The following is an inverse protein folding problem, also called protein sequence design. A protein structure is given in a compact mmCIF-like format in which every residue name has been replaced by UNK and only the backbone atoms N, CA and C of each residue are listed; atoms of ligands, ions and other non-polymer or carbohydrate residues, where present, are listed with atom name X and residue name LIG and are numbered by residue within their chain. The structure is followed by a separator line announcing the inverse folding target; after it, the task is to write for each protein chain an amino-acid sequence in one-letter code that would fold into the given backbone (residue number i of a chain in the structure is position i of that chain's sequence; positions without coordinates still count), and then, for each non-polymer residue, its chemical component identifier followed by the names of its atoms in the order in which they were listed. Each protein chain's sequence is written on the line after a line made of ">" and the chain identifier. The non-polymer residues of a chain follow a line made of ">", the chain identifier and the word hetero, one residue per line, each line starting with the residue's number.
data_IF_076104217971
#
_entry.id   IF_076104217971
#
_cell.length_a   1.000
_cell.length_b   1.000
_cell.length_c   1.000
_cell.angle_alpha   90.00
_cell.angle_beta   90.00
_cell.angle_gamma   90.00
#
_symmetry.space_group_name_H-M   'P 1'
#
loop_
_entity.id
_entity.type
_entity.pdbx_description
1 polymer ?
#
# COMPACT_ATOMS: atom_id res chain seq x y z
N UNK A 1 35.17 13.83 -13.46
CA UNK A 1 34.48 12.71 -13.29
C UNK A 1 33.83 12.37 -14.67
N UNK A 2 33.93 11.44 -15.39
CA UNK A 2 33.19 11.15 -17.01
C UNK A 2 31.84 10.58 -16.91
N UNK A 3 31.36 11.33 -17.73
CA UNK A 3 29.80 11.03 -17.84
C UNK A 3 29.74 9.36 -18.75
N UNK A 4 28.81 8.65 -18.00
CA UNK A 4 28.83 7.32 -18.77
C UNK A 4 27.67 7.01 -19.18
N UNK A 5 28.24 6.93 -20.78
CA UNK A 5 26.78 7.42 -21.68
C UNK A 5 25.97 6.14 -21.62
N UNK A 6 26.30 4.95 -20.95
CA UNK A 6 24.92 4.00 -20.74
C UNK A 6 23.68 5.02 -19.79
N UNK A 7 24.38 6.02 -18.82
CA UNK A 7 23.41 6.48 -17.99
C UNK A 7 22.56 7.89 -18.18
N UNK A 8 23.54 8.13 -19.28
CA UNK A 8 23.57 9.93 -19.75
C UNK A 8 23.77 11.23 -18.92
N UNK A 9 24.24 9.90 -17.24
CA UNK A 9 25.19 11.38 -16.18
C UNK A 9 26.43 10.70 -15.05
N UNK A 10 27.25 11.20 -14.57
CA UNK A 10 28.24 10.67 -13.79
C UNK A 10 27.26 9.34 -12.99
N UNK A 11 28.14 8.44 -12.94
CA UNK A 11 27.90 7.31 -11.71
C UNK A 11 27.50 7.65 -10.64
N UNK A 12 28.15 8.88 -9.90
CA UNK A 12 28.20 9.57 -8.46
C UNK A 12 26.77 9.74 -8.77
N UNK A 13 26.38 10.69 -9.65
CA UNK A 13 25.49 11.83 -9.57
C UNK A 13 24.17 10.72 -9.82
N UNK A 14 23.98 9.45 -10.47
CA UNK A 14 23.28 8.65 -10.57
C UNK A 14 22.67 7.45 -9.46
N UNK A 15 24.14 7.58 -8.83
CA UNK A 15 23.79 6.80 -7.42
C UNK A 15 23.37 7.57 -6.44
N UNK A 16 23.22 9.22 -6.10
CA UNK A 16 22.31 9.67 -5.45
C UNK A 16 20.67 10.16 -5.74
N UNK A 17 21.11 10.38 -7.23
CA UNK A 17 19.25 10.72 -7.77
C UNK A 17 18.69 9.14 -7.76
N UNK A 18 18.47 8.83 -6.59
CA UNK A 18 17.58 7.03 -6.91
C UNK A 18 16.15 7.95 -6.77
N UNK A 19 15.13 6.89 -7.25
CA UNK A 19 14.26 7.37 -7.25
C UNK A 19 12.88 6.92 -5.55
N UNK A 20 12.34 7.72 -5.03
CA UNK A 20 11.38 7.75 -4.21
C UNK A 20 10.59 6.88 -3.97
N UNK A 21 9.29 7.31 -4.63
CA UNK A 21 8.26 6.61 -5.40
C UNK A 21 7.94 5.27 -5.19
N UNK A 22 6.91 4.59 -5.01
CA UNK A 22 7.20 3.43 -5.25
C UNK A 22 6.54 2.62 -6.20
N UNK A 23 6.80 2.00 -7.07
CA UNK A 23 6.51 1.36 -8.50
C UNK A 23 7.81 0.57 -8.68
N UNK A 24 7.43 -0.53 -8.67
CA UNK A 24 7.99 -1.64 -9.50
C UNK A 24 9.19 -1.54 -10.23
N UNK A 25 9.29 -0.28 -11.36
CA UNK A 25 10.28 0.19 -11.81
C UNK A 25 11.31 0.90 -10.74
N UNK A 26 10.71 1.64 -9.88
CA UNK A 26 11.64 2.13 -9.20
C UNK A 26 12.33 0.89 -8.23
N UNK A 27 11.82 0.12 -7.64
CA UNK A 27 12.55 -0.64 -7.17
C UNK A 27 13.34 -1.44 -7.72
N UNK A 28 13.38 -1.76 -9.17
CA UNK A 28 14.35 -2.17 -9.99
C UNK A 28 15.48 -1.67 -9.98
N UNK A 29 14.89 -0.37 -10.01
CA UNK A 29 16.45 0.66 -9.99
C UNK A 29 17.53 0.91 -8.69
N UNK A 30 16.68 0.55 -7.63
CA UNK A 30 17.55 0.60 -6.22
C UNK A 30 18.12 -0.18 -6.38
N UNK A 31 17.36 -1.78 -6.82
CA UNK A 31 18.53 -2.99 -6.54
C UNK A 31 19.53 -3.12 -7.61
N UNK A 32 19.76 -2.33 -8.74
CA UNK A 32 20.47 -1.75 -9.70
C UNK A 32 21.30 -1.86 -9.06
N UNK A 33 21.40 -0.34 -8.53
CA UNK A 33 22.54 0.75 -7.33
C UNK A 33 22.94 0.19 -6.53
N UNK A 34 22.14 -0.33 -5.62
CA UNK A 34 23.10 -1.69 -4.21
C UNK A 34 23.87 -2.65 -4.86
N UNK A 35 23.44 -3.58 -6.59
CA UNK A 35 24.14 -4.40 -7.12
C UNK A 35 25.55 -3.52 -7.31
N UNK A 36 25.59 -2.81 -8.17
CA UNK A 36 26.37 -1.35 -8.48
C UNK A 36 27.29 -1.31 -6.92
N UNK A 37 26.77 -0.95 -5.99
CA UNK A 37 28.17 -0.35 -5.11
C UNK A 37 28.35 -1.65 -4.39
N UNK A 38 27.91 -2.82 -4.70
CA UNK A 38 28.14 -4.17 -3.20
C UNK A 38 29.58 -4.65 -4.52
N UNK A 39 29.63 -4.27 -6.13
CA UNK A 39 30.56 -4.50 -6.93
C UNK A 39 31.77 -3.76 -6.87
N UNK A 40 31.57 -2.83 -6.07
CA UNK A 40 33.00 -2.09 -5.48
C UNK A 40 33.59 -2.76 -4.27
N UNK A 41 32.81 -3.84 -3.46
CA UNK A 41 33.28 -4.57 -2.05
C UNK A 41 34.10 -3.85 -1.16
N UNK A 42 33.60 -2.94 -1.23
CA UNK A 42 34.03 -1.75 0.03
C UNK A 42 32.97 -2.61 1.45
N UNK A 43 34.60 -2.88 2.23
CA UNK A 43 33.49 -3.74 3.65
C UNK A 43 33.17 -2.78 4.31
N UNK A 44 31.91 -3.24 4.74
CA UNK A 44 30.76 -1.97 5.72
C UNK A 44 31.30 -2.35 7.20
N UNK A 45 32.03 -3.11 7.59
CA UNK A 45 33.06 -3.26 8.75
C UNK A 45 33.75 -2.42 8.96
N UNK A 46 34.44 -1.62 8.21
CA UNK A 46 35.21 -0.23 8.38
C UNK A 46 34.21 0.68 9.03
N UNK A 47 32.88 1.07 9.13
CA UNK A 47 32.26 1.86 10.16
C UNK A 47 32.56 1.75 11.27
N UNK A 48 32.70 0.67 12.30
CA UNK A 48 32.95 -0.09 13.50
C UNK A 48 34.45 0.37 13.77
N UNK A 49 35.19 0.90 13.10
CA UNK A 49 36.43 0.94 13.36
C UNK A 49 36.66 2.35 13.63
N UNK A 50 35.46 3.58 13.49
CA UNK A 50 35.50 4.31 13.59
C UNK A 50 34.16 5.01 14.60
N UNK A 51 34.57 6.00 16.00
CA UNK A 51 33.54 6.35 16.45
C UNK A 51 32.45 6.72 15.98
N UNK A 52 31.00 6.91 16.73
CA UNK A 52 30.00 7.13 15.68
C UNK A 52 29.77 8.69 15.68
N UNK A 53 30.34 9.44 16.76
CA UNK A 53 30.19 11.06 16.65
C UNK A 53 31.30 11.38 15.66
N UNK A 54 32.26 10.53 15.33
CA UNK A 54 33.72 11.12 14.06
C UNK A 54 32.85 10.12 12.49
N UNK A 55 32.57 9.58 13.08
CA UNK A 55 31.24 8.64 11.58
C UNK A 55 30.47 9.86 11.25
N UNK A 56 29.68 10.07 12.17
CA UNK A 56 28.55 11.63 11.82
C UNK A 56 29.65 12.39 11.20
N UNK A 57 30.37 12.99 11.81
CA UNK A 57 30.72 14.20 11.48
C UNK A 57 31.57 13.87 9.63
N UNK A 58 32.30 12.68 9.49
CA UNK A 58 32.86 12.21 7.69
C UNK A 58 31.26 12.38 7.11
N UNK A 59 30.57 11.88 7.37
CA UNK A 59 29.17 12.08 6.97
C UNK A 59 28.90 13.65 6.19
N UNK A 60 28.29 14.05 7.43
CA UNK A 60 28.17 15.59 7.20
C UNK A 60 29.60 16.26 6.42
N UNK A 61 30.70 15.82 6.43
CA UNK A 61 31.95 16.94 5.57
C UNK A 61 31.58 16.35 3.91
N UNK A 62 31.77 14.75 4.10
CA UNK A 62 31.15 14.44 2.59
C UNK A 62 29.84 15.05 1.78
N UNK A 63 28.82 15.02 2.91
CA UNK A 63 28.21 15.61 2.11
C UNK A 63 27.91 17.33 1.39
N UNK A 64 28.80 18.22 2.77
CA UNK A 64 28.87 19.44 2.53
C UNK A 64 30.29 20.00 1.15
N UNK A 65 30.56 18.66 1.49
CA UNK A 65 32.42 18.87 0.37
C UNK A 65 32.29 18.65 -1.05
N UNK A 66 31.89 19.45 -2.06
CA UNK A 66 31.64 19.35 -3.53
C UNK A 66 33.56 18.58 -4.10
N UNK A 67 32.72 18.22 -5.37
CA UNK A 67 33.85 17.01 -5.76
C UNK A 67 35.15 17.82 -6.22
N UNK A 68 35.43 18.92 -6.61
CA UNK A 68 36.52 19.74 -6.71
C UNK A 68 37.22 20.04 -5.43
N UNK A 69 36.48 20.13 -4.25
CA UNK A 69 37.10 20.80 -2.65
C UNK A 69 37.67 19.66 -2.36
N UNK A 70 37.29 18.04 -2.26
CA UNK A 70 37.73 17.22 -2.23
C UNK A 70 38.81 16.68 -2.72
N UNK A 71 39.24 17.37 -3.85
CA UNK A 71 40.61 17.41 -4.07
C UNK A 71 42.06 18.42 -3.84
N UNK A 72 41.56 19.27 -2.56
CA UNK A 72 42.25 20.03 -1.68
C UNK A 72 42.51 19.25 -0.61
N UNK A 73 42.20 18.18 -0.40
CA UNK A 73 42.49 17.17 0.76
C UNK A 73 44.28 16.16 -0.04
N UNK A 74 44.66 15.88 1.15
CA UNK A 74 45.29 15.07 0.94
C UNK A 74 44.66 13.73 0.89
N UNK A 75 45.31 12.51 -0.02
CA UNK A 75 44.96 11.25 -0.63
C UNK A 75 43.93 10.38 0.40
N UNK A 76 44.81 10.18 1.66
CA UNK A 76 43.89 10.02 2.77
C UNK A 76 42.94 10.08 3.02
N UNK A 77 42.74 11.46 3.57
CA UNK A 77 41.24 12.07 3.84
C UNK A 77 40.32 12.01 3.22
N UNK A 78 41.01 12.12 1.41
CA UNK A 78 40.15 11.72 0.73
C UNK A 78 39.19 10.40 -0.12
N UNK A 79 40.37 9.04 0.40
CA UNK A 79 39.60 8.49 0.24
C UNK A 79 38.83 7.80 1.54
N UNK A 80 38.80 8.16 2.94
CA UNK A 80 38.16 7.81 4.10
C UNK A 80 36.88 8.35 3.46
N UNK A 81 36.58 9.69 3.18
CA UNK A 81 35.68 10.17 2.93
C UNK A 81 34.91 9.86 1.80
N UNK A 82 35.25 9.54 0.56
CA UNK A 82 34.62 8.46 -0.53
C UNK A 82 34.13 7.13 0.46
N UNK A 83 34.59 6.79 1.29
CA UNK A 83 34.60 5.58 1.43
C UNK A 83 33.44 5.63 2.55
N UNK A 84 33.38 6.01 3.35
CA UNK A 84 32.81 6.29 4.57
C UNK A 84 31.45 6.94 3.80
N UNK A 85 30.98 7.61 2.57
CA UNK A 85 30.26 8.35 1.42
C UNK A 85 29.53 7.19 1.23
N UNK A 86 30.28 6.29 0.04
CA UNK A 86 29.70 4.93 -0.05
C UNK A 86 29.03 4.16 0.38
N UNK A 87 29.37 3.85 2.05
CA UNK A 87 28.96 2.49 2.97
C UNK A 87 27.70 3.67 3.36
N UNK A 88 27.91 4.70 3.94
CA UNK A 88 26.21 5.38 4.05
C UNK A 88 25.33 5.46 3.09
N UNK A 89 25.96 5.24 1.81
CA UNK A 89 25.04 5.27 0.86
C UNK A 89 24.38 4.21 0.03
N UNK A 90 25.26 3.27 0.84
CA UNK A 90 24.51 1.78 0.52
C UNK A 90 23.34 1.44 1.71
N UNK A 91 23.95 1.85 2.79
CA UNK A 91 23.26 1.77 3.75
C UNK A 91 21.55 2.54 3.39
N UNK A 92 21.22 3.60 2.87
CA UNK A 92 20.56 4.54 2.90
C UNK A 92 19.10 3.66 1.74
N UNK A 93 20.12 2.95 0.49
CA UNK A 93 19.50 2.31 -0.29
C UNK A 93 18.76 1.35 -0.01
N UNK A 94 19.41 0.41 0.65
CA UNK A 94 19.25 -0.92 1.16
C UNK A 94 17.37 -0.56 1.35
N UNK A 95 17.84 0.72 3.35
CA UNK A 95 16.52 0.98 3.63
C UNK A 95 15.58 1.81 2.47
N UNK A 96 15.95 2.52 1.65
CA UNK A 96 14.76 2.78 0.54
C UNK A 96 14.73 1.21 0.30
N UNK A 97 14.62 0.71 -0.08
CA UNK A 97 14.59 -0.72 -1.36
C UNK A 97 13.81 -1.39 -0.62
N UNK A 98 13.70 -1.47 1.25
CA UNK A 98 13.25 -2.33 1.72
C UNK A 98 11.60 -2.08 2.38
N UNK A 99 11.88 -0.26 2.55
CA UNK A 99 11.00 0.43 2.64
C UNK A 99 9.79 0.46 1.13
N UNK A 100 10.25 0.74 0.00
CA UNK A 100 9.74 0.64 -1.20
C UNK A 100 8.93 -0.95 -1.30
N UNK A 101 9.86 -1.42 -1.14
CA UNK A 101 9.25 -2.87 -1.57
C UNK A 101 8.11 -3.77 -0.24
N UNK A 102 7.95 -3.50 1.18
CA UNK A 102 7.28 -3.12 2.08
C UNK A 102 5.95 -2.14 1.79
N UNK A 103 6.31 -1.17 1.27
CA UNK A 103 4.83 -0.85 0.61
C UNK A 103 3.96 -1.15 -0.53
N UNK A 104 4.92 -1.90 -1.72
CA UNK A 104 4.27 -2.61 -3.30
C UNK A 104 3.47 -3.65 -2.31
N UNK A 105 4.30 -4.54 -1.55
CA UNK A 105 3.39 -5.43 -0.95
C UNK A 105 2.12 -5.70 -0.27
N UNK A 106 2.22 -4.02 0.47
CA UNK A 106 1.07 -3.58 1.29
C UNK A 106 0.13 -3.36 -0.09
N UNK A 107 0.43 -2.54 -0.59
CA UNK A 107 -1.01 -2.09 -1.86
C UNK A 107 -1.22 -3.62 -2.50
N UNK A 108 -0.02 -4.75 -3.07
CA UNK A 108 -1.05 -5.49 -3.81
C UNK A 108 -2.27 -6.69 -2.54
N UNK A 109 -2.01 -6.13 -1.21
CA UNK A 109 -2.49 -6.93 -0.83
C UNK A 109 -3.97 -6.04 -0.23
N UNK A 110 -3.59 -4.42 -0.10
CA UNK A 110 -5.00 -3.96 0.04
C UNK A 110 -5.99 -4.39 -1.65
N UNK A 111 -5.07 -3.96 -2.77
CA UNK A 111 -5.57 -4.35 -4.07
C UNK A 111 -6.74 -5.56 -3.85
N UNK A 112 -6.16 -6.67 -3.59
CA UNK A 112 -6.58 -8.09 -3.90
C UNK A 112 -7.90 -8.01 -2.37
N UNK A 113 -7.73 -7.43 -1.57
CA UNK A 113 -8.99 -7.58 -0.45
C UNK A 113 -9.72 -6.55 -0.65
N UNK A 114 -9.63 -5.25 -1.54
CA UNK A 114 -10.67 -4.40 -1.74
C UNK A 114 -11.27 -4.91 -3.17
N UNK A 115 -10.90 -5.94 -4.01
CA UNK A 115 -11.76 -7.02 -4.73
C UNK A 115 -12.55 -8.04 -3.83
N UNK A 116 -11.99 -8.33 -2.94
CA UNK A 116 -13.08 -9.55 -2.30
C UNK A 116 -13.93 -8.58 -1.91
N UNK A 117 -13.80 -7.54 -0.73
CA UNK A 117 -14.76 -6.78 -0.75
C UNK A 117 -16.06 -6.19 -1.73
N UNK A 118 -15.29 -6.06 -2.74
CA UNK A 118 -16.17 -5.37 -4.02
C UNK A 118 -17.58 -6.98 -3.91
N UNK A 119 -16.54 -7.82 -4.70
CA UNK A 119 -17.18 -9.14 -5.49
C UNK A 119 -18.74 -9.25 -4.38
N UNK A 120 -18.21 -8.91 -2.85
CA UNK A 120 -18.88 -9.68 -1.72
C UNK A 120 -20.02 -8.58 -2.22
N UNK A 121 -20.00 -7.13 -1.56
CA UNK A 121 -21.14 -6.22 -2.17
C UNK A 121 -21.95 -7.10 -3.10
N UNK A 122 -20.94 -6.79 -4.69
CA UNK A 122 -21.86 -6.94 -5.94
C UNK A 122 -22.81 -8.23 -5.38
N UNK A 123 -22.37 -9.85 -5.13
CA UNK A 123 -22.92 -10.85 -4.75
C UNK A 123 -24.38 -10.11 -3.80
N UNK A 124 -24.12 -9.38 -2.51
CA UNK A 124 -25.25 -9.51 -2.23
C UNK A 124 -26.39 -7.96 -2.26
N UNK A 125 -25.96 -7.55 -3.35
CA UNK A 125 -26.92 -6.48 -4.12
C UNK A 125 -27.69 -7.54 -5.23
N UNK A 126 -26.82 -8.66 -6.00
CA UNK A 126 -27.49 -9.42 -7.18
C UNK A 126 -28.55 -10.00 -5.95
N UNK A 127 -28.19 -10.74 -5.02
CA UNK A 127 -29.19 -11.40 -3.71
C UNK A 127 -30.03 -10.99 -3.67
N UNK A 128 -30.07 -9.02 -3.01
CA UNK A 128 -30.99 -8.52 -3.10
C UNK A 128 -31.99 -8.08 -4.18
N UNK A 129 -31.46 -7.76 -5.62
CA UNK A 129 -32.30 -7.40 -6.32
C UNK A 129 -33.04 -8.80 -6.95
N UNK A 130 -32.86 -9.93 -6.57
CA UNK A 130 -32.93 -11.66 -7.53
C UNK A 130 -34.62 -12.06 -6.06
N UNK A 131 -34.18 -11.59 -4.91
CA UNK A 131 -35.49 -11.38 -3.71
C UNK A 131 -36.39 -10.51 -3.97
N UNK A 132 -36.05 -9.34 -4.29
CA UNK A 132 -37.16 -8.48 -4.96
C UNK A 132 -38.10 -8.98 -6.03
N UNK A 133 -37.56 -8.70 -7.06
CA UNK A 133 -37.64 -9.66 -8.27
C UNK A 133 -39.00 -11.20 -7.87
N UNK A 134 -38.76 -11.64 -6.65
CA UNK A 134 -39.70 -13.05 -6.47
C UNK A 134 -40.78 -11.97 -5.44
N UNK A 135 -40.18 -11.27 -4.99
CA UNK A 135 -41.28 -10.94 -4.03
C UNK A 135 -42.48 -9.95 -4.89
N UNK A 136 -42.26 -9.11 -6.06
CA UNK A 136 -42.91 -8.67 -6.91
C UNK A 136 -43.78 -9.49 -7.88
N UNK A 137 -42.90 -10.51 -7.98
CA UNK A 137 -43.90 -11.49 -9.18
C UNK A 137 -45.11 -12.11 -7.94
N UNK A 138 -44.52 -12.59 -6.59
CA UNK A 138 -45.50 -13.51 -6.21
C UNK A 138 -47.03 -11.93 -5.81
N UNK A 139 -46.16 -10.86 -5.61
CA UNK A 139 -47.23 -9.97 -5.38
C UNK A 139 -48.09 -9.61 -6.45
N UNK A 140 -47.93 -9.98 -7.69
CA UNK A 140 -48.41 -9.69 -9.14
C UNK A 140 -49.22 -10.56 -9.14
N UNK A 141 -49.14 -11.94 -8.73
CA UNK A 141 -49.45 -13.19 -8.97
C UNK A 141 -50.54 -13.17 -7.91
N UNK A 142 -50.43 -12.70 -6.55
CA UNK A 142 -51.36 -12.99 -5.70
C UNK A 142 -52.75 -12.12 -6.02
N UNK A 143 -54.11 -12.26 -5.53
CA UNK A 143 -55.68 -11.73 -5.76
C UNK A 143 -55.42 -10.86 -5.06
N UNK A 144 -55.79 -9.45 -5.40
CA UNK A 144 -56.01 -8.50 -4.93
C UNK A 144 -56.67 -8.54 -3.51
N UNK A 145 -56.50 -8.38 -2.07
CA UNK A 145 -56.98 -9.12 -1.14
C UNK A 145 -58.12 -7.92 -0.94
N UNK A 146 -58.82 -8.08 -1.88
CA UNK A 146 -60.73 -7.54 -1.70
C UNK A 146 -60.89 -7.76 0.08
N UNK A 147 -61.24 -6.72 0.74
CA UNK A 147 -61.12 -6.52 1.83
C UNK A 147 -63.11 -7.39 2.32
N UNK A 148 -63.10 -8.57 2.50
CA UNK A 148 -64.07 -9.30 2.61
C UNK A 148 -63.83 -10.21 3.95
N UNK A 149 -63.98 -9.35 5.24
CA UNK A 149 -63.88 -10.29 6.72
C UNK A 149 -63.76 -9.04 7.47
N UNK A 150 -64.80 -8.11 7.83
CA UNK A 150 -65.26 -7.08 8.97
C UNK A 150 -66.61 -6.82 9.02
N UNK A 151 -67.25 -8.44 8.59
CA UNK A 151 -68.63 -7.83 8.92
C UNK A 151 -69.51 -9.18 9.69
N UNK A 152 -68.91 -10.03 10.51
CA UNK A 152 -69.28 -11.05 11.38
C UNK A 152 -69.46 -11.20 12.59
N UNK A 153 -70.04 -9.98 13.18
CA UNK A 153 -69.97 -9.74 14.66
C UNK A 153 -70.64 -8.71 15.03
N UNK A 154 -72.00 -8.72 14.42
CA UNK A 154 -73.16 -8.32 15.30
C UNK A 154 -74.23 -8.50 14.49
N UNK A 155 -74.92 -9.82 15.14
CA UNK A 155 -76.49 -10.21 15.38
C UNK A 155 -76.92 -11.27 15.77
N UNK A 156 -77.19 -11.45 17.27
CA UNK A 156 -77.72 -11.89 17.83
C UNK A 156 -78.22 -11.71 19.08
N UNK A 157 -79.40 -11.14 19.23
CA UNK A 157 -79.64 -10.83 20.27
C UNK A 157 -81.67 -10.52 19.55
N UNK A 158 -82.75 -10.80 20.49
CA UNK A 158 -84.36 -10.72 19.77
C UNK A 158 -84.52 -11.60 18.71
N UNK A 159 -85.38 -12.41 19.19
CA UNK A 159 -86.47 -13.07 19.86
C UNK A 159 -87.43 -13.93 19.21
N UNK A 160 -88.24 -15.18 20.36
CA UNK A 160 -89.23 -15.46 20.76
C UNK A 160 -88.97 -16.49 21.94
N UNK A 161 -90.08 -15.85 22.96
CA UNK A 161 -90.07 -16.81 24.31
C UNK A 161 -91.95 -17.75 23.46
N UNK A 162 -91.32 -18.96 24.21
CA UNK A 162 -93.30 -18.99 24.31
C UNK A 162 -93.32 -20.91 24.73
N UNK A 163 -93.49 -20.87 26.10
CA UNK A 163 -93.95 -21.70 26.76
C UNK A 163 -93.48 -22.93 26.67
N UNK A 164 -93.44 -24.15 27.77
CA UNK A 164 -94.40 -23.91 28.93
C UNK A 164 -94.41 -25.42 29.81
N UNK A 165 -94.36 -25.43 31.24
CA UNK A 165 -94.77 -26.34 32.06
C UNK A 165 -94.12 -28.05 31.87
N UNK A 166 -93.67 -28.82 32.88
CA UNK A 166 -93.27 -29.95 33.09
C UNK A 166 -92.69 -30.31 34.44
#
# INVERSE_FOLDING_TARGET
>A
MEVDPSIGQTRFHWLRSAPEAPAASNFVGLTERIAFLRRLEIDSELQACVSSGRWDQMIREGNATPAWLANDFNASRRHALIVAQVIKLCQKLTDDAVTMFIKLIGKLFSQANNRKKQRQMDRRANTAKALRMFLDTITALSPPTTMVGTHWMFSTKESAGTGCFG
#
